data_IF_855907184197
#
_entry.id   IF_855907184197
#
_cell.length_a   1.000
_cell.length_b   1.000
_cell.length_c   1.000
_cell.angle_alpha   90.00
_cell.angle_beta   90.00
_cell.angle_gamma   90.00
#
_symmetry.space_group_name_H-M   'P 1'
#
loop_
_entity.id
_entity.type
_entity.pdbx_description
1 polymer ?
#
# COMPACT_ATOMS: atom_id res chain seq x y z
N UNK A 1 40.07 17.89 -8.27
CA UNK A 1 39.37 16.38 -8.74
C UNK A 1 38.32 17.19 -8.58
N UNK A 2 37.37 17.21 -9.99
CA UNK A 2 36.06 18.19 -10.41
C UNK A 2 35.08 16.39 -10.66
N UNK A 3 33.86 16.68 -9.37
CA UNK A 3 32.81 15.85 -10.34
C UNK A 3 31.87 16.67 -10.70
N UNK A 4 31.05 16.19 -11.66
CA UNK A 4 30.07 17.38 -12.26
C UNK A 4 29.11 15.90 -12.37
N UNK A 5 27.74 16.30 -11.94
CA UNK A 5 26.56 15.02 -11.99
C UNK A 5 25.88 15.76 -13.13
N UNK A 6 26.06 14.84 -14.12
CA UNK A 6 25.28 14.40 -15.43
C UNK A 6 23.94 13.95 -15.25
N UNK A 7 22.61 14.64 -15.71
CA UNK A 7 21.78 13.92 -15.79
C UNK A 7 20.64 14.04 -16.73
N UNK A 8 20.88 12.75 -17.68
CA UNK A 8 20.50 12.89 -18.95
C UNK A 8 18.65 11.63 -18.94
N UNK A 9 18.24 12.20 -17.95
CA UNK A 9 16.77 11.69 -17.48
C UNK A 9 16.00 12.00 -18.91
N UNK A 10 14.86 11.57 -19.61
CA UNK A 10 13.52 11.50 -20.09
C UNK A 10 12.59 11.46 -19.68
N UNK A 11 11.36 12.50 -19.91
CA UNK A 11 10.16 12.17 -19.33
C UNK A 11 9.11 11.53 -20.93
N UNK A 12 8.57 10.26 -20.60
CA UNK A 12 8.34 9.49 -21.79
C UNK A 12 6.29 9.12 -21.31
N UNK A 13 5.67 9.54 -21.88
CA UNK A 13 4.30 8.99 -21.57
C UNK A 13 4.17 7.69 -22.18
N UNK A 14 3.32 7.17 -20.74
CA UNK A 14 3.72 5.72 -20.69
C UNK A 14 1.95 4.98 -20.43
N UNK A 15 1.58 4.28 -20.67
CA UNK A 15 0.22 3.60 -20.29
C UNK A 15 0.51 3.34 -19.24
N UNK A 16 -0.45 3.26 -18.32
CA UNK A 16 -0.49 2.54 -16.87
C UNK A 16 -1.78 1.71 -16.64
N UNK A 17 -2.06 0.70 -16.01
CA UNK A 17 -3.05 -0.26 -15.94
C UNK A 17 -2.92 -0.57 -14.93
N UNK A 18 -4.04 0.04 -13.88
CA UNK A 18 -5.08 -0.89 -12.69
C UNK A 18 -5.73 -2.31 -13.04
N UNK A 19 -5.18 -2.92 -12.14
CA UNK A 19 -5.90 -4.15 -12.23
C UNK A 19 -6.92 -3.84 -11.06
N UNK A 20 -8.54 -4.47 -11.04
CA UNK A 20 -9.61 -3.72 -10.28
C UNK A 20 -10.63 -5.29 -9.87
N UNK A 21 -10.67 -5.45 -8.82
CA UNK A 21 -11.53 -6.47 -8.91
C UNK A 21 -12.54 -6.13 -7.28
N UNK A 22 -13.32 -6.65 -7.26
CA UNK A 22 -14.39 -6.42 -5.93
C UNK A 22 -15.35 -7.44 -5.92
N UNK A 23 -15.15 -7.99 -4.48
CA UNK A 23 -16.81 -8.79 -3.25
C UNK A 23 -17.44 -8.12 -3.18
N UNK A 24 -18.91 -8.35 -3.69
CA UNK A 24 -19.72 -7.36 -2.63
C UNK A 24 -20.09 -8.26 -1.64
N UNK A 25 -20.31 -7.11 -0.30
CA UNK A 25 -20.48 -7.55 1.11
C UNK A 25 -22.28 -6.99 1.27
N UNK A 26 -22.90 -7.59 2.32
CA UNK A 26 -23.85 -7.26 2.59
C UNK A 26 -24.61 -5.99 2.61
N UNK A 27 -23.59 -4.73 3.01
CA UNK A 27 -23.67 -2.99 3.00
C UNK A 27 -23.23 -3.16 1.68
N UNK A 28 -23.53 -1.19 1.48
CA UNK A 28 -23.01 -0.69 0.36
C UNK A 28 -21.36 0.03 0.99
N UNK A 29 -20.74 -0.33 2.04
CA UNK A 29 -19.64 0.18 2.32
C UNK A 29 -18.34 -0.57 1.94
N UNK A 30 -17.14 0.05 1.55
CA UNK A 30 -16.09 -0.69 0.86
C UNK A 30 -14.43 -0.57 1.98
N UNK A 31 -13.80 -1.62 2.09
CA UNK A 31 -12.56 -1.69 2.15
C UNK A 31 -11.92 -1.70 1.16
N UNK A 32 -10.42 -0.89 1.08
CA UNK A 32 -9.66 -0.94 -0.33
C UNK A 32 -8.58 -1.42 0.20
N UNK A 33 -7.87 -2.35 -0.57
CA UNK A 33 -6.83 -2.70 -1.12
C UNK A 33 -5.80 -1.94 -2.10
N UNK A 34 -4.48 -2.00 -2.22
CA UNK A 34 -4.27 -1.30 -3.42
C UNK A 34 -2.48 -2.26 -2.98
N UNK A 35 -1.78 -2.68 -4.13
CA UNK A 35 -0.27 -2.88 -4.46
C UNK A 35 -0.15 -1.64 -4.85
N UNK A 36 1.29 -1.10 -5.49
CA UNK A 36 1.52 0.42 -6.49
C UNK A 36 2.91 -0.33 -6.65
N UNK A 37 3.14 -1.28 -7.73
CA UNK A 37 4.28 -1.76 -8.31
C UNK A 37 4.79 -1.19 -9.67
N UNK A 38 5.50 -0.37 -10.15
CA UNK A 38 5.01 -0.26 -11.39
C UNK A 38 7.07 -0.80 -11.63
N UNK A 39 6.91 -1.63 -12.40
CA UNK A 39 8.40 -1.77 -12.76
C UNK A 39 8.48 -0.88 -14.50
N UNK A 40 9.56 -0.04 -14.53
CA UNK A 40 9.63 0.22 -15.95
C UNK A 40 11.06 -0.67 -16.57
N UNK A 41 10.44 -1.06 -18.43
CA UNK A 41 10.94 -1.46 -18.78
C UNK A 41 12.66 -1.23 -18.91
N UNK A 42 12.84 0.10 -18.52
CA UNK A 42 14.26 0.60 -18.93
C UNK A 42 14.36 1.35 -17.54
N UNK A 43 15.47 0.70 -16.62
CA UNK A 43 16.24 1.20 -15.49
C UNK A 43 15.49 0.64 -13.97
N UNK A 44 14.57 -0.27 -14.04
CA UNK A 44 14.18 0.03 -12.55
C UNK A 44 13.75 0.93 -11.21
N UNK A 45 13.33 1.74 -12.31
CA UNK A 45 12.92 3.16 -11.58
C UNK A 45 11.35 3.19 -11.47
N UNK A 46 11.28 3.60 -9.89
CA UNK A 46 9.72 3.13 -9.27
C UNK A 46 9.45 4.22 -9.11
N UNK A 47 8.17 4.49 -10.01
CA UNK A 47 7.38 5.70 -9.82
C UNK A 47 6.51 5.48 -9.02
N UNK A 48 6.63 6.01 -7.85
CA UNK A 48 5.30 5.37 -6.52
C UNK A 48 4.41 6.40 -6.71
N UNK A 49 3.03 5.29 -6.26
CA UNK A 49 1.56 6.40 -6.29
C UNK A 49 0.89 7.02 -7.70
N UNK A 50 1.59 6.63 -9.11
CA UNK A 50 0.69 7.70 -9.88
C UNK A 50 -0.22 6.83 -10.77
N UNK A 51 -0.82 5.97 -10.24
CA UNK A 51 -2.06 5.03 -10.35
C UNK A 51 -3.04 4.98 -9.50
N UNK A 52 -2.72 4.69 -7.96
CA UNK A 52 -3.89 4.64 -7.22
C UNK A 52 -3.90 5.95 -6.89
N UNK A 53 -2.99 7.13 -7.07
CA UNK A 53 -3.73 8.67 -6.96
C UNK A 53 -4.79 8.73 -8.28
N UNK A 54 -4.28 8.50 -9.25
CA UNK A 54 -4.97 8.95 -10.36
C UNK A 54 -6.60 7.96 -10.54
N UNK A 55 -6.61 6.81 -10.28
CA UNK A 55 -7.50 5.59 -10.07
C UNK A 55 -8.86 7.00 -8.59
N UNK A 56 -8.08 7.22 -7.29
CA UNK A 56 -8.47 7.75 -6.14
C UNK A 56 -9.33 9.07 -6.84
N UNK A 57 -8.52 9.76 -7.68
CA UNK A 57 -8.80 11.17 -8.58
C UNK A 57 -10.08 11.15 -8.69
N UNK A 58 -10.56 10.20 -10.10
CA UNK A 58 -11.25 9.52 -10.43
C UNK A 58 -12.87 9.30 -9.99
N UNK A 59 -12.52 8.45 -8.90
CA UNK A 59 -13.49 7.95 -7.70
C UNK A 59 -13.82 8.80 -6.66
N UNK A 60 -12.97 9.55 -6.45
CA UNK A 60 -13.48 10.47 -5.58
C UNK A 60 -14.94 10.43 -4.76
N UNK A 61 -15.66 10.76 -5.05
CA UNK A 61 -16.81 10.93 -4.82
C UNK A 61 -17.31 9.45 -4.19
N UNK A 62 -17.56 8.77 -5.32
CA UNK A 62 -17.29 6.91 -4.40
C UNK A 62 -16.49 7.18 -3.03
N UNK A 63 -15.50 7.37 -3.16
CA UNK A 63 -14.76 6.81 -2.20
C UNK A 63 -14.98 7.60 -0.68
N UNK A 64 -15.15 8.53 -1.29
CA UNK A 64 -15.47 9.48 -0.14
C UNK A 64 -16.85 9.10 0.56
N UNK A 65 -17.60 8.91 0.05
CA UNK A 65 -19.10 8.24 0.77
C UNK A 65 -19.10 6.79 0.62
N UNK A 66 -18.83 6.03 0.27
CA UNK A 66 -18.10 4.53 0.45
C UNK A 66 -17.77 4.15 1.40
N UNK A 67 -16.26 4.24 1.20
CA UNK A 67 -15.19 3.39 2.11
C UNK A 67 -14.58 4.09 2.98
N UNK A 68 -14.64 2.54 4.28
CA UNK A 68 -14.49 3.03 5.15
C UNK A 68 -12.90 3.10 5.57
N UNK A 69 -12.57 2.32 4.47
CA UNK A 69 -10.90 1.97 5.50
C UNK A 69 -10.14 1.49 3.85
N UNK A 70 -9.01 2.25 4.56
CA UNK A 70 -7.91 2.10 3.05
C UNK A 70 -6.82 1.16 3.75
N UNK A 71 -5.96 -0.43 3.23
CA UNK A 71 -5.13 -0.89 3.62
C UNK A 71 -4.07 -0.79 2.22
N UNK A 72 -2.92 -0.85 2.94
CA UNK A 72 -1.29 -0.48 2.09
C UNK A 72 -0.99 -2.31 2.04
N UNK A 73 -0.46 -2.96 0.63
CA UNK A 73 0.13 -4.15 1.32
C UNK A 73 1.34 -4.42 0.21
N UNK A 74 2.24 -2.91 0.03
CA UNK A 74 3.37 -2.67 -0.12
C UNK A 74 4.42 -2.68 0.95
N UNK A 75 5.25 -3.71 0.83
CA UNK A 75 6.36 -3.93 1.36
C UNK A 75 5.94 -4.81 2.15
N UNK A 76 4.82 -5.64 2.36
CA UNK A 76 4.36 -6.29 3.51
C UNK A 76 4.99 -7.82 4.27
N UNK A 77 5.84 -7.85 2.88
CA UNK A 77 6.85 -8.78 2.88
C UNK A 77 8.19 -7.99 3.03
N UNK A 78 9.20 -7.65 4.07
CA UNK A 78 10.28 -6.96 4.19
C UNK A 78 11.44 -8.02 5.05
N UNK A 79 12.63 -7.53 4.77
CA UNK A 79 13.77 -8.55 5.61
C UNK A 79 13.39 -7.70 6.97
N UNK A 80 13.36 -8.85 8.03
CA UNK A 80 13.40 -8.21 9.66
C UNK A 80 12.38 -9.64 10.38
N UNK A 81 12.67 -8.76 11.75
CA UNK A 81 11.92 -9.69 12.86
C UNK A 81 10.95 -9.18 13.32
N UNK A 82 10.20 -8.36 12.87
CA UNK A 82 9.24 -7.07 12.99
C UNK A 82 7.96 -6.82 12.59
N UNK A 83 6.95 -6.86 12.53
CA UNK A 83 6.17 -6.22 12.44
C UNK A 83 5.97 -4.30 12.55
N UNK A 84 6.22 -3.71 11.65
CA UNK A 84 5.82 -2.07 11.83
C UNK A 84 4.02 -1.61 11.12
N UNK A 85 3.08 -1.77 11.12
CA UNK A 85 2.16 -1.51 10.83
C UNK A 85 1.87 0.00 11.67
N UNK A 86 1.82 1.03 10.02
CA UNK A 86 1.90 2.48 9.97
C UNK A 86 0.37 2.78 9.72
N UNK A 87 -0.33 3.38 10.42
CA UNK A 87 -2.34 3.82 10.28
C UNK A 87 -2.45 5.20 10.86
N UNK A 88 -3.70 5.01 10.10
CA UNK A 88 -5.06 5.74 11.17
C UNK A 88 -4.86 5.69 12.60
N UNK A 89 -5.14 6.27 13.94
CA UNK A 89 -5.64 6.01 15.08
C UNK A 89 -6.56 5.16 15.31
N UNK A 90 -7.94 5.04 14.37
CA UNK A 90 -8.55 4.42 14.39
C UNK A 90 -8.99 3.37 14.19
N UNK A 91 -7.68 2.86 13.28
CA UNK A 91 -7.31 1.35 13.25
C UNK A 91 -6.75 0.72 14.09
N UNK A 92 -5.85 1.54 15.33
CA UNK A 92 -4.91 0.66 16.48
C UNK A 92 -5.68 -0.65 16.98
N UNK A 93 -6.77 -0.52 17.34
CA UNK A 93 -7.38 -1.38 17.78
C UNK A 93 -7.57 -2.63 17.16
N UNK A 94 -8.12 -2.37 16.02
CA UNK A 94 -8.79 -3.20 15.11
C UNK A 94 -7.32 -4.07 14.48
N UNK A 95 -6.46 -3.18 14.11
CA UNK A 95 -5.06 -3.67 13.68
C UNK A 95 -4.36 -4.50 15.13
N UNK A 96 -4.45 -4.48 15.91
CA UNK A 96 -3.73 -5.11 17.50
C UNK A 96 -4.46 -6.56 17.98
N UNK A 97 -5.79 -6.16 17.96
CA UNK A 97 -6.80 -7.72 18.12
C UNK A 97 -6.35 -8.03 16.73
N UNK A 98 -6.28 -7.51 15.29
CA UNK A 98 -6.14 -8.89 14.37
C UNK A 98 -4.37 -9.52 14.70
N UNK A 99 -3.58 -8.36 14.96
CA UNK A 99 -2.23 -9.13 14.74
C UNK A 99 -2.41 -10.19 16.03
N UNK A 100 -2.96 -10.39 17.37
CA UNK A 100 -3.10 -10.79 18.46
C UNK A 100 -3.27 -12.62 17.49
N UNK A 101 -4.66 -12.50 16.68
CA UNK A 101 -5.48 -14.04 15.99
C UNK A 101 -4.09 -14.43 15.16
N UNK A 102 -2.87 -13.87 14.53
CA UNK A 102 -2.26 -14.57 13.46
C UNK A 102 -1.00 -14.77 14.14
N UNK A 103 -0.80 -16.18 14.25
CA UNK A 103 0.64 -17.11 14.98
C UNK A 103 1.70 -16.35 14.14
N UNK A 104 2.30 -15.70 14.98
CA UNK A 104 3.70 -15.20 14.09
C UNK A 104 4.66 -16.03 13.09
N UNK A 105 5.16 -15.67 11.91
CA UNK A 105 6.34 -16.79 10.91
C UNK A 105 7.33 -17.26 11.82
N UNK A 106 8.20 -16.37 12.94
CA UNK A 106 9.12 -16.70 13.38
C UNK A 106 9.72 -17.22 14.11
N UNK A 107 8.37 -17.49 15.46
CA UNK A 107 8.14 -18.63 16.66
C UNK A 107 6.66 -18.24 17.42
N UNK A 108 6.48 -19.15 18.04
CA UNK A 108 4.87 -19.21 18.81
C UNK A 108 4.60 -18.54 19.70
N UNK A 109 5.87 -17.85 20.24
CA UNK A 109 5.78 -16.78 21.66
C UNK A 109 6.54 -15.30 20.54
N UNK A 110 5.27 -14.58 20.22
CA UNK A 110 5.71 -13.09 20.44
C UNK A 110 5.16 -12.40 21.26
N UNK A 111 5.85 -11.85 21.65
CA UNK A 111 4.86 -10.36 22.56
C UNK A 111 4.42 -9.43 21.48
N UNK A 112 3.34 -9.06 21.30
CA UNK A 112 2.54 -8.27 20.67
C UNK A 112 2.57 -6.77 21.66
N UNK A 113 3.56 -6.49 21.28
CA UNK A 113 3.66 -4.63 21.96
C UNK A 113 2.66 -3.95 22.02
N UNK A 114 2.34 -2.81 23.28
CA UNK A 114 1.53 -2.29 23.21
C UNK A 114 1.57 -0.72 22.80
N UNK A 115 1.51 -0.35 22.30
CA UNK A 115 1.78 0.82 21.77
C UNK A 115 1.01 2.29 21.97
#
# INVERSE_FOLDING_TARGET
>A
MMLELVNDTEYIDTELYNVVGTIKGESSECVKDSHSRLETPLNHQRIRTPQSTAWATRNFDYSKKNCIAYINVDESTSDGDRQDPVGSPLLAETLYEAAKLVPSPLNEEVEVEDG
#
